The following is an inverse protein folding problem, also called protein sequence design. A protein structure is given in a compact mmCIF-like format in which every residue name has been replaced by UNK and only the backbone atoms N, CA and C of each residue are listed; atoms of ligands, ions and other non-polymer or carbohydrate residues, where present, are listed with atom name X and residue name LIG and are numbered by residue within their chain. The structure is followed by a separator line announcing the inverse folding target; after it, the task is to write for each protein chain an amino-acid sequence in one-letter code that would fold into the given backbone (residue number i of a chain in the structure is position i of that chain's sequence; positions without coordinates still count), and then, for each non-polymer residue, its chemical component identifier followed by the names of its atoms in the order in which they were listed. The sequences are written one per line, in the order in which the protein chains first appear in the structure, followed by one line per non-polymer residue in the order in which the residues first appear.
data_IF_068628007500
#
_entry.id   IF_068628007500
#
_cell.length_a   1.000
_cell.length_b   1.000
_cell.length_c   1.000
_cell.angle_alpha   90.00
_cell.angle_beta   90.00
_cell.angle_gamma   90.00
#
_symmetry.space_group_name_H-M   'P 1'
#
loop_
_entity.id
_entity.type
_entity.pdbx_description
1 polymer ?
#
# COMPACT_ATOMS: atom_id res chain seq x y z
N UNK A 1 -27.15 29.38 -18.55
CA UNK A 1 -26.38 30.00 -17.84
C UNK A 1 -26.01 28.77 -16.35
N UNK A 2 -26.68 27.39 -16.90
CA UNK A 2 -26.67 26.05 -15.85
C UNK A 2 -25.75 25.50 -15.96
N UNK A 3 -25.03 25.05 -17.08
CA UNK A 3 -24.03 24.27 -17.52
C UNK A 3 -22.51 24.41 -16.91
N UNK A 4 -22.11 25.64 -16.79
CA UNK A 4 -20.94 25.98 -16.31
C UNK A 4 -20.69 25.22 -14.66
N UNK A 5 -21.65 25.77 -13.92
CA UNK A 5 -21.68 25.48 -12.53
C UNK A 5 -21.57 23.79 -12.45
N UNK A 6 -22.25 22.84 -13.34
CA UNK A 6 -22.68 21.45 -13.49
C UNK A 6 -20.15 21.30 -13.65
N UNK A 7 -20.28 21.45 -15.10
CA UNK A 7 -18.68 21.82 -15.25
C UNK A 7 -17.58 21.79 -14.01
N UNK A 8 -18.08 23.07 -13.37
CA UNK A 8 -16.69 23.55 -11.95
C UNK A 8 -16.99 22.31 -11.15
N UNK A 9 -18.52 21.90 -10.55
CA UNK A 9 -18.47 20.73 -9.83
C UNK A 9 -17.82 19.21 -10.10
N UNK A 10 -18.00 19.27 -11.05
CA UNK A 10 -17.60 17.73 -12.00
C UNK A 10 -16.32 18.06 -11.54
N UNK A 11 -15.94 19.02 -12.10
CA UNK A 11 -14.08 19.12 -12.15
C UNK A 11 -13.67 19.20 -10.66
N UNK A 12 -14.39 19.66 -9.70
CA UNK A 12 -13.86 20.14 -8.26
C UNK A 12 -13.64 18.09 -7.68
N UNK A 13 -14.89 17.31 -8.51
CA UNK A 13 -14.63 16.03 -7.97
C UNK A 13 -13.86 15.23 -8.30
N UNK A 14 -13.04 15.82 -9.72
CA UNK A 14 -12.36 14.93 -10.68
C UNK A 14 -11.28 15.69 -9.53
N UNK A 15 -10.56 16.67 -8.80
CA UNK A 15 -9.74 17.18 -8.36
C UNK A 15 -9.97 16.18 -7.14
N UNK A 16 -10.58 16.23 -6.19
CA UNK A 16 -10.32 15.14 -5.11
C UNK A 16 -10.63 13.96 -4.90
N UNK A 17 -10.87 13.28 -6.68
CA UNK A 17 -10.73 11.93 -6.66
C UNK A 17 -9.22 11.67 -7.33
N UNK A 18 -8.44 12.73 -7.67
CA UNK A 18 -6.86 12.87 -7.94
C UNK A 18 -6.87 11.45 -6.83
N UNK A 19 -5.61 10.56 -7.35
CA UNK A 19 -4.71 9.85 -6.22
C UNK A 19 -4.25 10.86 -5.98
N UNK A 20 -4.19 11.06 -4.56
CA UNK A 20 -2.73 11.82 -3.96
C UNK A 20 -2.54 10.34 -3.83
N UNK A 21 -0.76 10.73 -5.11
CA UNK A 21 -0.07 9.87 -5.17
C UNK A 21 1.26 10.28 -4.22
N UNK A 22 1.04 9.48 -2.82
CA UNK A 22 2.49 9.73 -2.00
C UNK A 22 3.62 9.31 -2.43
N UNK A 23 4.78 10.08 -2.33
CA UNK A 23 5.78 9.70 -3.19
C UNK A 23 6.27 8.51 -1.83
N UNK A 24 6.05 7.58 -2.20
CA UNK A 24 6.34 6.06 -1.31
C UNK A 24 7.07 5.43 -1.83
N UNK A 25 8.19 5.63 -1.81
CA UNK A 25 9.54 4.67 -2.56
C UNK A 25 10.15 3.21 -1.82
N UNK A 26 9.22 1.95 -2.45
CA UNK A 26 10.45 0.84 -1.93
C UNK A 26 11.56 0.63 -2.04
N UNK A 27 12.36 0.84 -0.81
CA UNK A 27 13.52 0.94 -0.88
C UNK A 27 14.34 -0.78 -1.24
N UNK A 28 13.10 -1.64 -0.34
CA UNK A 28 13.64 -2.97 -0.34
C UNK A 28 12.54 -3.89 -0.57
N UNK A 29 12.78 -4.97 -1.58
CA UNK A 29 11.68 -5.92 -1.90
C UNK A 29 12.18 -7.16 -1.96
N UNK A 30 11.94 -8.27 -0.57
CA UNK A 30 12.15 -9.90 -0.91
C UNK A 30 11.09 -10.43 -1.19
N UNK A 31 10.92 -11.33 -2.07
CA UNK A 31 10.05 -11.88 -2.56
C UNK A 31 10.19 -13.54 -2.19
N UNK A 32 9.42 -14.58 -1.93
CA UNK A 32 9.62 -15.88 -1.45
C UNK A 32 8.48 -16.67 -2.11
N UNK A 33 8.78 -17.45 -3.38
CA UNK A 33 7.87 -17.77 -3.90
C UNK A 33 7.89 -19.64 -3.47
N UNK A 34 6.93 -19.95 -3.12
CA UNK A 34 6.83 -21.57 -1.92
C UNK A 34 5.92 -22.42 -3.17
N UNK A 35 7.33 -23.04 -3.97
CA UNK A 35 5.94 -24.42 -4.83
C UNK A 35 5.98 -25.71 -4.22
N UNK A 36 6.06 -25.79 -2.58
CA UNK A 36 6.28 -27.04 -1.99
C UNK A 36 5.21 -27.77 -1.96
N UNK A 37 3.80 -27.32 -2.55
CA UNK A 37 2.48 -27.80 -2.29
C UNK A 37 1.79 -27.42 -3.89
N UNK A 38 0.56 -28.07 -3.70
CA UNK A 38 -0.56 -27.68 -4.99
C UNK A 38 -0.85 -25.97 -5.17
N UNK A 39 -0.72 -25.41 -3.47
CA UNK A 39 -1.14 -23.99 -3.28
C UNK A 39 0.38 -23.37 -3.66
N UNK A 40 0.05 -22.66 -4.46
CA UNK A 40 1.43 -21.54 -4.58
C UNK A 40 0.94 -20.50 -3.16
N UNK A 41 2.37 -20.22 -2.60
CA UNK A 41 2.37 -19.39 -1.27
C UNK A 41 3.46 -18.33 -1.52
N UNK A 42 2.76 -17.04 -1.52
CA UNK A 42 3.97 -15.70 -2.12
C UNK A 42 4.16 -15.30 -0.60
N UNK A 43 5.19 -14.88 -0.48
CA UNK A 43 5.73 -13.89 1.09
C UNK A 43 6.57 -13.07 0.21
N UNK A 44 5.87 -11.67 0.39
CA UNK A 44 6.27 -10.82 0.08
C UNK A 44 6.70 -9.82 1.41
N UNK A 45 8.19 -9.42 1.51
CA UNK A 45 8.87 -8.55 2.86
C UNK A 45 9.18 -6.94 2.11
N UNK A 46 8.18 -6.18 2.20
CA UNK A 46 8.38 -4.72 1.42
C UNK A 46 9.50 -3.68 2.81
N UNK A 47 9.78 -2.86 2.32
CA UNK A 47 10.25 -1.68 2.83
C UNK A 47 10.22 -0.29 2.50
N UNK A 48 8.84 -0.18 3.01
CA UNK A 48 8.65 1.29 2.38
C UNK A 48 8.76 2.80 2.64
N UNK A 49 9.56 3.50 2.23
CA UNK A 49 9.75 5.15 3.02
C UNK A 49 9.22 5.93 1.95
N UNK A 50 8.59 6.87 3.60
CA UNK A 50 7.84 8.36 2.64
C UNK A 50 9.19 9.18 2.14
N UNK A 51 9.30 9.16 1.37
CA UNK A 51 10.40 10.25 0.64
C UNK A 51 9.16 11.90 0.15
N UNK A 52 7.95 11.67 -0.11
CA UNK A 52 7.64 13.06 0.35
C UNK A 52 7.40 13.85 1.73
N UNK A 53 7.10 14.95 1.49
CA UNK A 53 7.03 15.72 2.74
C UNK A 53 5.73 15.74 3.50
N UNK A 54 4.88 14.83 3.19
CA UNK A 54 3.61 14.66 3.48
C UNK A 54 3.59 13.61 4.13
N UNK A 55 2.68 13.49 5.47
CA UNK A 55 2.64 12.10 5.85
C UNK A 55 1.86 11.00 5.23
N UNK A 56 2.17 9.90 4.37
CA UNK A 56 1.52 8.47 4.14
C UNK A 56 0.77 7.92 5.30
N UNK A 57 -0.41 7.25 5.04
CA UNK A 57 -1.03 6.66 6.06
C UNK A 57 -1.31 5.51 5.28
N UNK A 58 -1.56 5.26 3.97
CA UNK A 58 -1.63 4.21 3.03
C UNK A 58 -0.62 4.04 2.27
N UNK A 59 -0.50 2.37 2.00
CA UNK A 59 0.14 1.61 0.92
C UNK A 59 -0.64 1.05 0.02
N UNK A 60 -0.78 1.40 -1.51
CA UNK A 60 -1.61 0.63 -2.39
C UNK A 60 -0.18 -0.49 -2.96
N UNK A 61 -1.13 -1.92 -2.80
CA UNK A 61 -0.44 -2.93 -3.41
C UNK A 61 -1.27 -3.50 -4.48
N UNK A 62 -0.46 -3.53 -5.99
CA UNK A 62 -0.93 -4.05 -7.12
C UNK A 62 -0.97 -5.70 -7.00
N UNK A 63 -1.58 -5.94 -7.65
CA UNK A 63 -1.52 -7.80 -8.09
C UNK A 63 -2.07 -7.82 -9.36
N UNK A 64 -1.56 -8.80 -10.18
CA UNK A 64 -1.74 -9.02 -11.65
C UNK A 64 -2.92 -9.86 -11.53
N UNK A 65 -4.04 -9.44 -12.74
CA UNK A 65 -5.91 -9.62 -12.35
C UNK A 65 -5.81 -11.47 -12.35
N UNK A 66 -4.74 -12.43 -13.00
CA UNK A 66 -4.95 -13.66 -12.55
C UNK A 66 -4.88 -13.93 -11.54
N UNK A 67 -3.52 -13.58 -10.68
CA UNK A 67 -3.35 -13.84 -9.05
C UNK A 67 -4.20 -13.23 -8.51
N UNK A 68 -4.84 -11.98 -8.55
CA UNK A 68 -6.09 -12.12 -7.60
C UNK A 68 -7.21 -12.58 -7.76
N UNK A 69 -7.25 -12.95 -9.38
CA UNK A 69 -8.70 -13.80 -9.32
C UNK A 69 -9.08 -15.12 -8.69
N UNK A 70 -7.65 -16.23 -8.41
CA UNK A 70 -6.87 -17.08 -8.07
C UNK A 70 -7.02 -16.81 -6.49
N UNK A 71 -6.21 -16.17 -5.73
CA UNK A 71 -5.79 -15.59 -4.47
C UNK A 71 -7.00 -15.90 -3.35
N UNK A 72 -6.88 -17.52 -2.68
CA UNK A 72 -7.52 -17.83 -1.68
C UNK A 72 -7.49 -17.36 -0.36
N UNK A 73 -6.55 -16.41 -0.08
CA UNK A 73 -5.92 -15.68 1.11
C UNK A 73 -4.90 -14.32 0.84
N UNK A 74 -5.28 -13.93 1.53
CA UNK A 74 -3.98 -12.11 1.80
C UNK A 74 -3.79 -11.91 3.24
N UNK A 75 -2.96 -11.86 3.67
CA UNK A 75 -2.23 -11.25 4.84
C UNK A 75 -1.73 -10.88 4.70
N UNK A 76 -1.53 -9.62 5.81
CA UNK A 76 0.02 -8.33 5.77
C UNK A 76 0.04 -8.11 7.07
N UNK A 77 1.54 -7.70 7.12
CA UNK A 77 1.89 -7.92 9.44
C UNK A 77 2.90 -6.81 8.83
N UNK A 78 2.97 -5.72 9.82
CA UNK A 78 3.98 -5.18 10.08
C UNK A 78 5.39 -5.57 10.25
N UNK A 79 6.58 -5.66 9.60
CA UNK A 79 7.84 -6.10 10.08
C UNK A 79 8.47 -5.23 11.43
N UNK A 80 8.10 -6.19 12.51
CA UNK A 80 8.50 -5.49 13.03
C UNK A 80 10.15 -6.47 13.10
N UNK A 81 11.13 -5.53 13.02
CA UNK A 81 12.53 -6.07 13.59
C UNK A 81 12.73 -6.65 14.70
N UNK A 82 13.70 -7.77 14.87
CA UNK A 82 14.28 -8.00 16.50
C UNK A 82 15.06 -6.67 17.12
N UNK A 83 14.03 -5.82 16.86
CA UNK A 83 14.37 -4.21 17.44
C UNK A 83 13.98 -4.20 18.73
N UNK A 84 15.60 -4.02 19.93
CA UNK A 84 14.86 -4.04 21.63
C UNK A 84 13.57 -3.46 21.96
N UNK A 85 12.94 -3.83 22.69
CA UNK A 85 11.46 -3.67 23.59
C UNK A 85 12.16 -2.74 24.04
N UNK A 86 12.15 -1.03 24.06
CA UNK A 86 12.06 -0.04 24.45
C UNK A 86 10.78 0.09 25.74
N UNK A 87 11.35 -0.78 27.18
CA UNK A 87 10.68 -0.43 28.17
C UNK A 87 9.77 0.71 28.35
N UNK A 88 8.78 1.16 28.86
CA UNK A 88 8.56 2.00 28.85
C UNK A 88 9.28 2.75 30.19
N UNK A 89 9.95 3.44 29.96
CA UNK A 89 10.18 4.56 31.04
C UNK A 89 8.69 5.02 31.88
N UNK A 90 8.31 4.80 32.38
CA UNK A 90 7.52 5.09 33.41
C UNK A 90 8.22 6.37 34.83
N UNK A 91 7.83 7.72 34.43
CA UNK A 91 7.93 8.45 35.33
C UNK A 91 6.82 8.94 36.13
#
# INVERSE_FOLDING_TARGET
MEGSRFYFFVFAIAILASPALFDLVLSKVDRRIYLTSHIFRISSTLKVENAGPETATEVLLAFPEQQAKNMAYLMATPHEGKGKVKKPIVN
#
